data_IF_997433874951
#
_entry.id   IF_997433874951
#
_cell.length_a   1.000
_cell.length_b   1.000
_cell.length_c   1.000
_cell.angle_alpha   90.00
_cell.angle_beta   90.00
_cell.angle_gamma   90.00
#
_symmetry.space_group_name_H-M   'P 1'
#
loop_
_entity.id
_entity.type
_entity.pdbx_description
1 polymer ?
#
# COMPACT_ATOMS: atom_id res chain seq x y z
N UNK A 1 -8.47 -17.79 10.94
CA UNK A 1 -8.20 -17.75 9.79
C UNK A 1 -7.18 -17.09 9.50
N UNK A 2 -6.41 -16.91 8.87
CA UNK A 2 -4.89 -16.30 9.05
C UNK A 2 -4.95 -15.39 7.70
N UNK A 3 -4.26 -13.98 8.15
CA UNK A 3 -4.68 -12.99 7.48
C UNK A 3 -3.70 -13.17 6.48
N UNK A 4 -4.00 -13.24 5.18
CA UNK A 4 -3.34 -13.23 4.05
C UNK A 4 -2.87 -11.62 3.20
N UNK A 5 -1.83 -12.14 3.26
CA UNK A 5 -0.86 -10.57 2.92
C UNK A 5 -0.56 -10.54 1.34
N UNK A 6 -1.16 -9.65 0.21
CA UNK A 6 -1.36 -9.77 -1.48
C UNK A 6 -0.97 -8.95 -1.89
N UNK A 7 0.72 -8.56 -1.27
CA UNK A 7 1.59 -7.88 -2.25
C UNK A 7 2.33 -9.41 -2.58
N UNK A 8 2.15 -10.26 -1.64
CA UNK A 8 2.61 -11.70 -1.92
C UNK A 8 1.81 -12.68 -3.08
N UNK A 9 0.57 -12.05 -3.97
CA UNK A 9 0.16 -13.22 -4.94
C UNK A 9 0.61 -13.09 -6.21
N UNK A 10 1.59 -12.01 -6.64
CA UNK A 10 1.92 -11.65 -7.94
C UNK A 10 3.23 -11.62 -8.32
N UNK A 11 4.07 -11.11 -7.81
CA UNK A 11 5.43 -11.23 -8.16
C UNK A 11 6.62 -11.39 -7.34
N UNK A 12 6.19 -10.59 -6.01
CA UNK A 12 7.43 -11.17 -4.72
C UNK A 12 7.56 -12.21 -3.94
N UNK A 13 6.71 -12.99 -3.88
CA UNK A 13 5.97 -14.49 -2.91
C UNK A 13 4.76 -14.83 -3.59
N UNK A 14 4.61 -16.26 -4.02
CA UNK A 14 4.21 -16.84 -4.67
C UNK A 14 3.15 -17.70 -3.67
N UNK A 15 1.81 -17.62 -5.00
CA UNK A 15 0.73 -18.47 -5.20
C UNK A 15 1.31 -20.17 -5.11
N UNK A 16 2.27 -19.77 -5.58
CA UNK A 16 2.87 -21.18 -6.12
C UNK A 16 4.35 -21.47 -5.87
N UNK A 17 4.96 -21.92 -4.13
CA UNK A 17 6.24 -22.36 -3.81
C UNK A 17 7.11 -21.87 -4.58
N UNK A 18 6.95 -22.40 -5.58
CA UNK A 18 8.11 -22.17 -6.94
C UNK A 18 8.66 -20.89 -6.78
N UNK A 19 7.47 -19.60 -7.13
CA UNK A 19 8.30 -17.97 -6.94
C UNK A 19 9.22 -17.76 -5.80
N UNK A 20 8.20 -18.04 -4.67
CA UNK A 20 8.73 -17.57 -3.42
C UNK A 20 10.32 -18.22 -3.45
N UNK A 21 10.46 -19.85 -3.75
CA UNK A 21 11.99 -20.18 -3.60
C UNK A 21 12.57 -19.74 -4.60
N UNK A 22 11.84 -19.06 -5.77
CA UNK A 22 12.83 -18.81 -6.95
C UNK A 22 13.28 -16.97 -6.65
N UNK A 23 12.56 -16.35 -6.04
CA UNK A 23 12.52 -15.02 -4.99
C UNK A 23 13.75 -15.28 -4.13
N UNK A 24 13.60 -16.12 -3.05
CA UNK A 24 14.66 -16.18 -2.23
C UNK A 24 16.11 -16.88 -2.92
N UNK A 25 15.85 -18.16 -3.88
CA UNK A 25 16.79 -18.49 -4.43
C UNK A 25 17.69 -17.34 -5.17
N UNK A 26 17.33 -16.29 -6.12
CA UNK A 26 17.97 -15.19 -6.65
C UNK A 26 18.51 -14.34 -5.59
N UNK A 27 17.52 -14.13 -4.68
CA UNK A 27 18.65 -12.96 -3.42
C UNK A 27 19.53 -13.81 -2.80
N UNK A 28 19.37 -15.22 -2.47
CA UNK A 28 20.24 -16.09 -2.24
C UNK A 28 21.49 -15.89 -2.84
N UNK A 29 21.30 -16.00 -4.48
CA UNK A 29 22.00 -16.12 -5.18
C UNK A 29 23.10 -14.51 -5.84
N UNK A 30 22.04 -13.77 -5.69
CA UNK A 30 22.73 -12.13 -5.80
C UNK A 30 23.53 -12.11 -4.34
N UNK A 31 23.65 -12.34 -3.29
CA UNK A 31 24.35 -12.53 -2.07
C UNK A 31 25.45 -13.32 -2.04
N UNK A 32 25.15 -14.91 -3.06
CA UNK A 32 26.39 -15.39 -2.85
C UNK A 32 27.41 -14.80 -4.06
N UNK A 33 26.94 -14.74 -5.23
CA UNK A 33 27.48 -13.98 -5.98
C UNK A 33 28.12 -12.61 -5.72
N UNK A 34 27.67 -11.41 -4.95
CA UNK A 34 28.69 -10.49 -4.51
C UNK A 34 29.74 -11.07 -3.74
N UNK A 35 29.48 -12.38 -2.95
CA UNK A 35 30.52 -12.45 -2.08
C UNK A 35 32.00 -13.46 -2.88
N UNK A 36 31.47 -13.75 -3.83
CA UNK A 36 32.26 -14.35 -4.75
C UNK A 36 32.82 -13.49 -5.92
N UNK A 37 32.16 -12.41 -6.16
CA UNK A 37 32.70 -11.17 -7.07
C UNK A 37 33.66 -10.52 -6.16
N UNK A 38 33.83 -10.47 -5.08
CA UNK A 38 34.96 -9.79 -3.41
C UNK A 38 35.87 -11.03 -3.47
N UNK A 39 35.35 -12.29 -3.08
CA UNK A 39 36.48 -13.39 -3.28
C UNK A 39 37.69 -13.06 -4.69
N UNK A 40 37.19 -13.18 -5.88
CA UNK A 40 37.87 -12.50 -6.80
C UNK A 40 38.95 -11.82 -7.32
N UNK A 41 37.87 -10.70 -6.41
CA UNK A 41 38.77 -9.12 -7.02
C UNK A 41 40.32 -9.16 -6.25
N UNK A 42 39.86 -9.67 -5.12
CA UNK A 42 40.83 -10.05 -3.53
C UNK A 42 42.32 -10.90 -3.94
N UNK A 43 41.70 -12.01 -4.80
CA UNK A 43 42.54 -13.15 -5.30
C UNK A 43 43.70 -12.23 -6.47
N UNK A 44 42.81 -11.71 -7.49
CA UNK A 44 43.34 -10.91 -8.61
C UNK A 44 44.60 -9.61 -8.10
N UNK A 45 44.23 -9.30 -6.95
CA UNK A 45 44.93 -8.38 -6.79
C UNK A 45 46.16 -8.59 -6.21
N UNK A 46 46.82 -9.98 -5.61
CA UNK A 46 47.80 -10.14 -5.13
C UNK A 46 47.34 -10.20 -3.59
N UNK A 47 46.90 -10.05 -3.03
CA UNK A 47 46.90 -9.38 -1.46
C UNK A 47 46.35 -10.67 -0.36
N UNK A 48 47.48 -11.72 -0.49
CA UNK A 48 47.36 -12.99 -0.14
C UNK A 48 47.75 -12.76 1.43
N UNK A 49 48.60 -11.77 2.24
CA UNK A 49 48.94 -11.33 3.34
C UNK A 49 47.43 -10.55 4.07
N UNK A 50 47.45 -9.68 3.16
CA UNK A 50 45.82 -9.15 3.45
C UNK A 50 44.20 -9.99 3.86
N UNK A 51 44.85 -11.47 3.06
CA UNK A 51 43.47 -12.08 3.01
C UNK A 51 43.16 -12.62 4.55
N UNK A 52 43.99 -12.82 5.46
CA UNK A 52 44.23 -13.02 6.70
C UNK A 52 43.72 -12.09 7.83
N UNK A 53 44.32 -10.95 7.37
CA UNK A 53 43.64 -10.05 8.42
C UNK A 53 42.36 -9.24 7.74
N UNK A 54 42.07 -9.33 6.62
CA UNK A 54 40.63 -9.32 6.69
C UNK A 54 39.31 -10.63 6.41
N UNK A 55 39.54 -11.55 7.45
CA UNK A 55 39.10 -12.55 7.40
C UNK A 55 37.39 -12.01 8.75
N UNK A 56 38.04 -11.21 9.54
CA UNK A 56 37.09 -10.83 10.30
C UNK A 56 35.53 -9.56 9.29
N UNK A 57 36.59 -8.70 8.74
CA UNK A 57 35.76 -7.55 7.77
C UNK A 57 35.06 -8.81 6.48
N UNK A 58 35.67 -9.99 6.09
CA UNK A 58 34.66 -10.60 4.93
C UNK A 58 33.29 -11.46 5.96
N UNK A 59 33.59 -11.80 7.19
CA UNK A 59 32.76 -12.34 8.18
C UNK A 59 31.85 -11.44 8.38
N UNK A 60 32.37 -9.89 8.68
CA UNK A 60 31.50 -8.90 9.36
C UNK A 60 30.19 -8.79 7.91
N UNK A 61 30.83 -8.50 6.81
CA UNK A 61 30.47 -8.48 5.21
C UNK A 61 29.29 -9.51 5.09
N UNK A 62 29.75 -10.80 5.09
CA UNK A 62 28.85 -11.96 4.82
C UNK A 62 27.63 -11.70 6.06
N UNK A 63 27.62 -11.43 7.16
CA UNK A 63 26.94 -11.23 8.26
C UNK A 63 26.23 -10.21 7.41
N UNK A 64 26.46 -8.90 7.50
CA UNK A 64 25.48 -8.23 6.83
C UNK A 64 25.06 -8.22 5.73
N UNK A 65 25.49 -9.01 4.87
CA UNK A 65 24.55 -9.47 3.96
C UNK A 65 23.53 -10.39 4.38
N UNK A 66 23.61 -11.56 5.29
CA UNK A 66 22.73 -12.52 5.59
C UNK A 66 21.78 -11.47 6.52
N UNK A 67 22.08 -10.20 6.88
CA UNK A 67 20.98 -9.23 7.88
C UNK A 67 20.35 -8.38 7.00
N UNK A 68 20.96 -8.55 5.97
CA UNK A 68 20.27 -7.32 5.16
C UNK A 68 18.85 -7.42 4.85
N UNK A 69 18.25 -8.68 5.03
CA UNK A 69 17.15 -8.88 4.79
C UNK A 69 16.17 -8.59 5.99
N UNK A 70 16.73 -8.95 7.13
CA UNK A 70 16.37 -8.42 8.64
C UNK A 70 16.04 -7.02 8.45
N UNK A 71 17.25 -6.23 7.62
CA UNK A 71 17.29 -5.47 8.05
C UNK A 71 16.46 -4.27 6.93
N UNK A 72 15.44 -4.63 5.76
CA UNK A 72 14.53 -4.02 5.27
C UNK A 72 13.30 -4.45 6.11
N UNK A 73 13.22 -5.29 7.15
CA UNK A 73 12.14 -5.35 7.83
C UNK A 73 12.31 -4.47 9.20
N UNK A 74 13.53 -3.99 9.21
CA UNK A 74 13.80 -2.92 11.00
C UNK A 74 12.89 -1.95 10.75
N UNK A 75 12.54 -1.26 9.67
CA UNK A 75 11.40 -0.41 9.57
C UNK A 75 9.93 -0.46 10.13
N UNK A 76 9.75 -2.13 10.61
CA UNK A 76 8.26 -2.81 11.11
C UNK A 76 9.06 -2.35 13.00
N UNK A 77 10.15 -2.39 13.20
CA UNK A 77 10.44 -2.74 14.75
C UNK A 77 9.52 -0.89 15.16
N UNK A 78 10.06 0.34 14.25
CA UNK A 78 9.16 1.21 15.16
C UNK A 78 7.46 1.51 14.78
N UNK A 79 7.22 0.42 14.06
CA UNK A 79 5.70 0.43 13.43
C UNK A 79 5.25 -1.08 13.62
N UNK A 80 5.34 -1.64 14.50
CA UNK A 80 5.11 -3.02 15.02
C UNK A 80 3.43 -3.41 15.11
N UNK A 81 2.66 -2.61 14.99
CA UNK A 81 0.85 -2.76 14.57
C UNK A 81 0.88 -2.04 13.02
N UNK A 82 2.06 -1.95 12.22
CA UNK A 82 1.79 -1.76 10.98
C UNK A 82 2.07 -2.52 9.58
N UNK A 83 3.47 -4.04 10.97
CA UNK A 83 3.74 -5.19 9.91
C UNK A 83 2.84 -5.89 9.69
N UNK A 84 2.60 -6.02 8.27
CA UNK A 84 3.73 -6.25 7.26
C UNK A 84 3.57 -5.30 5.83
N UNK A 85 2.64 -4.07 6.08
CA UNK A 85 2.11 -3.22 5.45
C UNK A 85 2.89 -2.06 5.02
N UNK A 86 3.78 -1.70 5.10
CA UNK A 86 4.85 -0.78 4.83
C UNK A 86 5.41 -0.80 3.25
N UNK A 87 4.75 -0.18 2.36
CA UNK A 87 4.96 -0.15 1.22
C UNK A 87 6.65 0.17 0.55
N UNK A 88 7.12 1.36 1.78
CA UNK A 88 8.67 1.41 1.88
C UNK A 88 10.03 0.37 1.84
N UNK A 89 9.48 -0.81 2.65
CA UNK A 89 10.22 -2.06 2.52
C UNK A 89 10.41 -2.53 1.60
N UNK A 90 9.30 -2.60 0.43
CA UNK A 90 9.60 -3.05 -1.20
C UNK A 90 10.82 -2.38 -1.58
N UNK A 91 10.48 -1.00 -1.51
CA UNK A 91 11.40 -0.07 -2.42
C UNK A 91 13.44 -0.31 -1.80
N UNK A 92 13.48 -0.73 -0.75
CA UNK A 92 14.10 -1.09 0.14
C UNK A 92 15.26 -2.34 -0.41
N UNK A 93 14.37 -2.87 -0.84
CA UNK A 93 14.48 -4.26 -1.15
C UNK A 93 15.29 -4.23 -2.80
N UNK A 94 15.10 -2.90 -3.10
CA UNK A 94 15.20 -2.89 -4.59
C UNK A 94 16.97 -2.59 -4.42
N UNK A 95 17.61 -2.03 -3.43
CA UNK A 95 19.13 -1.89 -3.53
C UNK A 95 19.62 -3.27 -3.23
N UNK A 96 19.45 -4.05 -3.05
CA UNK A 96 19.94 -5.37 -2.77
C UNK A 96 20.09 -6.10 -4.30
N UNK A 97 19.57 -5.95 -5.36
CA UNK A 97 20.22 -6.06 -6.45
C UNK A 97 21.27 -4.94 -7.02
N UNK A 98 21.31 -4.13 -6.86
CA UNK A 98 22.35 -2.69 -7.14
C UNK A 98 23.64 -3.54 -6.46
N UNK A 99 23.94 -4.47 -5.24
CA UNK A 99 25.31 -4.59 -4.88
C UNK A 99 25.87 -5.67 -5.43
N UNK A 100 25.50 -6.14 -6.05
CA UNK A 100 26.52 -7.03 -6.92
C UNK A 100 27.07 -6.31 -7.89
N UNK A 101 26.63 -5.03 -8.56
CA UNK A 101 27.29 -4.22 -9.65
C UNK A 101 28.01 -3.84 -9.06
N UNK A 102 27.95 -3.29 -7.57
CA UNK A 102 29.06 -2.37 -7.73
C UNK A 102 30.44 -2.77 -6.83
N UNK A 103 30.50 -4.90 -7.19
CA UNK A 103 31.58 -5.06 -6.40
C UNK A 103 31.85 -5.74 -7.71
N UNK A 104 31.14 -5.65 -8.85
CA UNK A 104 31.30 -5.99 -10.70
C UNK A 104 32.48 -5.19 -11.06
N UNK A 105 31.73 -3.83 -10.44
CA UNK A 105 33.51 -2.87 -11.37
C UNK A 105 34.52 -3.13 -10.30
N UNK A 106 34.92 -3.38 -9.00
CA UNK A 106 36.02 -3.53 -8.57
C UNK A 106 37.06 -4.61 -9.21
N UNK A 107 36.56 -5.73 -9.97
CA UNK A 107 37.40 -6.64 -10.91
C UNK A 107 37.96 -6.05 -11.74
N UNK A 108 39.14 -7.13 -12.10
CA UNK A 108 40.16 -6.68 -13.32
C UNK A 108 40.11 -7.11 -14.55
N UNK A 109 40.14 -7.00 -15.86
CA UNK A 109 39.45 -7.46 -17.03
C UNK A 109 39.75 -8.74 -17.30
N UNK A 110 40.50 -9.43 -16.81
CA UNK A 110 40.47 -10.62 -16.76
C UNK A 110 39.30 -11.48 -16.81
N UNK A 111 38.44 -11.10 -15.70
CA UNK A 111 36.93 -11.41 -15.49
C UNK A 111 36.00 -10.98 -16.27
N UNK A 112 35.91 -10.15 -17.21
CA UNK A 112 35.08 -9.17 -17.90
C UNK A 112 33.83 -9.77 -18.48
N UNK A 113 34.16 -10.98 -18.99
CA UNK A 113 32.91 -12.10 -19.77
C UNK A 113 32.06 -12.35 -18.70
N UNK A 114 32.55 -12.27 -17.67
CA UNK A 114 31.76 -13.27 -16.34
C UNK A 114 31.08 -11.80 -15.59
N UNK A 115 31.91 -11.04 -15.50
CA UNK A 115 31.76 -9.78 -14.72
C UNK A 115 30.51 -8.98 -16.53
N UNK A 116 30.40 -9.12 -17.02
CA UNK A 116 29.57 -8.47 -17.63
C UNK A 116 28.16 -9.54 -17.76
N UNK A 117 28.23 -10.97 -18.12
CA UNK A 117 26.79 -11.56 -17.48
C UNK A 117 26.65 -11.49 -16.36
N UNK A 118 26.85 -10.89 -15.25
CA UNK A 118 26.17 -10.56 -13.93
C UNK A 118 25.95 -9.57 -14.10
N UNK A 119 26.54 -8.33 -14.55
CA UNK A 119 25.77 -6.96 -15.18
C UNK A 119 24.27 -7.08 -15.98
N UNK A 120 24.59 -7.87 -16.95
CA UNK A 120 22.94 -8.32 -17.49
C UNK A 120 22.05 -8.48 -16.58
N UNK A 121 22.36 -9.93 -16.31
CA UNK A 121 21.43 -10.66 -15.06
C UNK A 121 20.85 -10.06 -13.69
N UNK A 122 21.81 -9.02 -13.81
CA UNK A 122 20.94 -8.12 -12.86
C UNK A 122 20.57 -6.82 -13.43
N UNK A 123 20.67 -6.47 -14.47
CA UNK A 123 19.70 -5.86 -15.25
C UNK A 123 18.02 -5.83 -15.73
N UNK A 124 18.23 -7.29 -15.91
CA UNK A 124 17.12 -7.77 -16.36
C UNK A 124 16.24 -8.55 -15.38
N UNK A 125 17.20 -8.34 -13.83
CA UNK A 125 16.13 -8.51 -12.81
C UNK A 125 15.70 -7.35 -12.19
N UNK A 126 16.25 -6.24 -12.12
CA UNK A 126 16.08 -5.30 -12.26
C UNK A 126 14.67 -4.54 -13.01
N UNK A 127 15.04 -4.94 -14.29
CA UNK A 127 13.64 -4.47 -15.43
C UNK A 127 12.90 -5.76 -14.83
N UNK A 128 12.52 -6.51 -14.56
CA UNK A 128 10.99 -7.60 -14.21
C UNK A 128 10.76 -7.64 -13.48
N UNK A 129 11.71 -6.81 -12.17
CA UNK A 129 10.88 -6.17 -10.67
C UNK A 129 10.60 -4.76 -11.07
N UNK A 130 10.91 -4.28 -12.06
CA UNK A 130 10.31 -2.79 -12.15
C UNK A 130 9.15 -2.83 -13.18
N UNK A 131 8.95 -3.65 -13.92
CA UNK A 131 7.94 -3.94 -14.77
C UNK A 131 6.55 -4.74 -14.14
N UNK A 132 7.04 -5.21 -12.94
CA UNK A 132 5.68 -6.05 -12.23
C UNK A 132 5.38 -4.71 -11.55
N UNK A 133 6.47 -3.65 -10.79
CA UNK A 133 5.73 -2.38 -9.72
C UNK A 133 4.80 -1.84 -10.80
N UNK A 134 4.96 -1.21 -12.04
CA UNK A 134 4.25 -0.65 -12.73
C UNK A 134 3.11 -0.75 -13.26
N UNK A 135 2.82 -2.35 -13.09
CA UNK A 135 2.04 -3.56 -13.46
C UNK A 135 1.09 -2.95 -12.09
N UNK A 136 1.32 -3.30 -10.97
CA UNK A 136 0.40 -3.70 -9.76
C UNK A 136 0.39 -1.71 -9.49
N UNK A 137 1.04 -0.81 -9.76
CA UNK A 137 0.63 0.39 -9.82
C UNK A 137 -0.52 1.05 -10.89
N UNK A 138 -0.68 0.70 -12.04
CA UNK A 138 -1.52 0.64 -12.96
C UNK A 138 -3.17 -0.05 -12.64
N UNK A 139 -3.02 -1.05 -11.55
CA UNK A 139 -3.75 -1.83 -11.39
C UNK A 139 -4.59 -1.26 -9.82
N UNK A 140 -3.46 -0.82 -8.93
CA UNK A 140 -4.01 0.07 -8.18
C UNK A 140 -4.19 1.42 -8.01
N UNK A 141 -3.83 1.89 -9.06
CA UNK A 141 -4.53 3.38 -9.78
C UNK A 141 -6.11 3.18 -10.49
N UNK A 142 -5.89 2.20 -11.26
CA UNK A 142 -7.59 1.74 -11.92
C UNK A 142 -8.23 1.49 -11.02
N UNK A 143 -8.18 0.76 -9.86
CA UNK A 143 -9.14 0.30 -8.62
C UNK A 143 -9.19 1.98 -8.02
N UNK A 144 -8.29 2.73 -7.59
CA UNK A 144 -9.26 3.78 -6.90
C UNK A 144 -9.38 5.05 -7.93
N UNK A 145 -9.34 4.90 -9.18
CA UNK A 145 -10.35 6.01 -10.42
C UNK A 145 -11.69 5.24 -10.05
N UNK A 146 -12.00 4.01 -10.14
CA UNK A 146 -13.24 3.52 -10.35
C UNK A 146 -13.62 3.41 -8.68
N UNK A 147 -13.12 3.55 -7.69
CA UNK A 147 -14.06 3.67 -6.52
C UNK A 147 -14.06 5.07 -6.06
N UNK A 148 -13.50 6.59 -6.57
CA UNK A 148 -13.56 7.95 -6.32
C UNK A 148 -14.67 8.13 -7.59
N UNK A 149 -14.82 7.77 -9.00
CA UNK A 149 -15.76 7.78 -9.81
C UNK A 149 -17.32 7.27 -8.82
N UNK A 150 -17.47 5.90 -8.51
CA UNK A 150 -18.29 5.59 -7.32
C UNK A 150 -18.97 6.52 -6.21
N UNK A 151 -17.65 6.85 -5.46
CA UNK A 151 -18.05 7.54 -4.34
C UNK A 151 -18.53 9.22 -4.50
N UNK A 152 -17.62 9.23 -5.63
CA UNK A 152 -18.56 10.99 -6.76
C UNK A 152 -19.96 10.83 -6.85
N UNK A 153 -20.53 9.44 -7.49
CA UNK A 153 -21.61 9.12 -7.88
C UNK A 153 -22.55 8.69 -7.13
N UNK A 154 -22.14 8.56 -5.45
CA UNK A 154 -23.10 8.51 -4.42
C UNK A 154 -22.81 9.48 -3.73
N UNK A 155 -22.24 10.37 -3.31
CA UNK A 155 -22.33 11.54 -2.72
C UNK A 155 -23.21 12.48 -3.37
N UNK A 156 -23.10 12.60 -5.00
CA UNK A 156 -23.92 13.51 -5.83
C UNK A 156 -25.39 12.56 -5.72
N UNK A 157 -25.67 11.39 -5.51
CA UNK A 157 -26.88 11.16 -5.11
C UNK A 157 -27.59 11.83 -3.63
N UNK A 158 -26.73 11.65 -2.43
CA UNK A 158 -26.65 11.91 -1.63
C UNK A 158 -26.89 13.47 -1.10
N UNK A 159 -26.30 14.31 -2.11
CA UNK A 159 -26.27 15.89 -2.28
C UNK A 159 -27.78 16.21 -3.03
N UNK A 160 -27.94 15.85 -4.19
CA UNK A 160 -29.39 15.78 -4.46
C UNK A 160 -30.39 15.56 -3.22
N UNK A 161 -29.95 14.66 -2.57
CA UNK A 161 -31.43 14.51 -1.64
C UNK A 161 -31.56 15.20 -0.60
N UNK A 162 -29.94 15.94 -0.14
CA UNK A 162 -30.50 16.78 0.68
C UNK A 162 -30.60 18.71 0.18
N UNK A 163 -30.36 18.63 -0.97
CA UNK A 163 -31.16 19.90 -1.37
C UNK A 163 -32.95 19.75 -1.66
N UNK A 164 -32.79 18.14 -1.71
CA UNK A 164 -34.78 18.06 -1.28
C UNK A 164 -35.80 18.55 -0.06
N UNK A 165 -34.36 18.59 0.87
CA UNK A 165 -35.27 18.85 2.41
C UNK A 165 -35.32 20.42 2.08
N UNK A 166 -36.63 20.49 2.43
CA UNK A 166 -37.38 21.69 2.58
C UNK A 166 -35.82 22.59 4.01
N UNK A 167 -35.50 24.03 4.12
CA UNK A 167 -34.82 24.59 4.98
C UNK A 167 -33.23 24.13 4.22
N UNK A 168 -32.82 23.56 3.47
CA UNK A 168 -31.10 23.20 2.98
C UNK A 168 -31.08 24.67 2.41
N UNK A 169 -29.68 24.70 2.64
CA UNK A 169 -28.45 25.86 1.84
C UNK A 169 -27.14 25.21 1.82
N UNK A 170 -26.52 25.69 1.09
CA UNK A 170 -25.15 25.41 0.79
C UNK A 170 -23.97 25.25 2.17
N UNK A 171 -24.82 26.52 2.92
CA UNK A 171 -23.91 26.64 4.17
C UNK A 171 -24.91 25.83 5.36
N UNK A 172 -25.62 24.92 5.20
CA UNK A 172 -25.85 23.94 6.15
C UNK A 172 -25.07 22.86 7.02
N UNK A 173 -25.40 23.26 8.45
CA UNK A 173 -24.64 22.31 9.09
C UNK A 173 -25.24 20.57 9.05
N UNK A 174 -24.10 20.24 8.44
CA UNK A 174 -24.53 18.41 8.19
C UNK A 174 -23.99 17.64 8.71
N UNK A 175 -24.47 16.59 9.62
CA UNK A 175 -23.70 15.48 10.26
C UNK A 175 -23.91 14.24 9.48
N UNK A 176 -22.65 13.35 8.50
CA UNK A 176 -22.54 12.40 8.26
C UNK A 176 -22.00 10.82 9.26
N UNK A 177 -23.24 10.24 9.71
CA UNK A 177 -22.62 9.06 10.58
C UNK A 177 -22.77 7.16 9.89
N UNK A 178 -21.94 7.05 10.04
CA UNK A 178 -21.55 5.72 9.45
C UNK A 178 -20.53 5.38 8.39
N UNK A 179 -20.31 4.93 7.69
CA UNK A 179 -19.92 4.37 6.56
C UNK A 179 -20.36 3.78 5.30
N UNK A 180 -19.77 4.26 4.31
CA UNK A 180 -20.43 4.09 3.07
C UNK A 180 -21.04 3.01 2.79
N UNK A 181 -21.97 2.46 2.17
CA UNK A 181 -22.68 1.42 1.87
C UNK A 181 -21.44 0.53 1.14
N UNK A 182 -21.71 -1.04 1.77
CA UNK A 182 -20.72 -2.20 1.00
C UNK A 182 -21.06 -2.70 -0.06
N UNK A 183 -20.01 -2.72 -0.98
CA UNK A 183 -20.32 -2.98 -1.63
C UNK A 183 -20.35 -4.39 -2.30
N UNK A 184 -21.50 -4.83 -2.78
CA UNK A 184 -21.59 -5.84 -3.46
C UNK A 184 -21.37 -6.11 -4.97
N UNK A 185 -19.93 -5.60 -5.58
CA UNK A 185 -19.61 -5.75 -6.82
C UNK A 185 -18.69 -7.08 -6.62
N UNK A 186 -19.29 -8.18 -7.40
CA UNK A 186 -18.13 -9.44 -7.50
C UNK A 186 -17.40 -9.20 -8.48
N UNK A 187 -17.01 -7.93 -9.30
CA UNK A 187 -16.70 -8.29 -10.18
C UNK A 187 -14.88 -8.70 -10.55
N UNK A 188 -14.43 -8.97 -11.15
CA UNK A 188 -13.00 -9.75 -10.79
C UNK A 188 -11.69 -8.49 -10.51
N UNK A 189 -12.28 -7.25 -10.66
CA UNK A 189 -11.15 -6.26 -10.51
C UNK A 189 -11.57 -5.95 -9.13
N UNK A 190 -12.35 -6.23 -8.30
CA UNK A 190 -13.28 -5.70 -7.08
C UNK A 190 -12.73 -7.04 -6.51
N UNK A 191 -12.81 -7.97 -6.59
CA UNK A 191 -12.12 -8.90 -5.86
C UNK A 191 -10.66 -9.20 -5.74
N UNK A 192 -9.46 -8.71 -6.95
CA UNK A 192 -8.72 -8.45 -6.59
C UNK A 192 -8.33 -7.59 -5.59
N UNK A 193 -9.24 -6.27 -5.83
CA UNK A 193 -9.18 -5.08 -4.97
C UNK A 193 -9.06 -5.33 -3.56
N UNK A 194 -9.83 -6.23 -3.16
CA UNK A 194 -9.77 -6.74 -1.99
C UNK A 194 -8.54 -7.61 -1.32
N UNK A 195 -8.07 -8.35 -2.88
CA UNK A 195 -6.81 -8.66 -2.77
C UNK A 195 -5.87 -7.59 -2.70
N UNK A 196 -6.36 -6.30 -2.50
CA UNK A 196 -5.04 -5.33 -2.48
C UNK A 196 -4.98 -4.71 -1.39
N UNK A 197 -6.40 -4.40 -0.89
CA UNK A 197 -6.48 -3.78 -0.12
C UNK A 197 -5.95 -3.91 1.90
N UNK A 198 -5.71 -5.33 1.71
CA UNK A 198 -4.74 -5.96 2.51
C UNK A 198 -3.90 -5.44 3.04
N UNK A 199 -2.84 -5.13 1.90
CA UNK A 199 -1.59 -4.16 2.04
C UNK A 199 -1.07 -2.95 1.80
N UNK A 200 -2.01 -2.79 0.25
CA UNK A 200 -1.42 -1.01 0.41
C UNK A 200 -2.38 -0.65 1.32
N UNK A 201 -2.08 -0.20 2.18
CA UNK A 201 -2.46 0.83 3.19
C UNK A 201 -3.16 2.21 2.93
N UNK A 202 -4.30 2.25 2.78
CA UNK A 202 -5.10 3.26 2.68
C UNK A 202 -6.02 2.77 1.06
N UNK A 203 -5.67 1.48 0.46
CA UNK A 203 -6.53 1.96 -0.40
C UNK A 203 -7.62 0.29 0.32
N UNK A 204 -8.69 1.08 -0.06
CA UNK A 204 -10.02 0.41 0.60
C UNK A 204 -10.77 0.38 -0.48
N UNK A 205 -11.83 -1.24 -1.17
CA UNK A 205 -12.50 -1.39 -1.75
C UNK A 205 -13.84 -0.27 -1.88
N UNK A 206 -14.37 -0.58 -0.55
CA UNK A 206 -15.60 -0.52 -0.38
C UNK A 206 -15.99 1.25 -0.73
N UNK A 207 -15.15 1.97 0.13
CA UNK A 207 -15.26 3.77 0.09
C UNK A 207 -14.14 4.47 0.27
N UNK A 208 -13.25 5.53 -0.30
CA UNK A 208 -12.54 6.20 0.41
C UNK A 208 -13.00 7.21 1.12
N UNK A 209 -14.29 7.38 1.67
CA UNK A 209 -14.81 8.57 2.75
C UNK A 209 -15.57 7.37 4.03
N UNK A 210 -15.26 7.71 5.02
CA UNK A 210 -15.74 7.33 6.24
C UNK A 210 -15.35 8.22 7.01
N UNK A 211 -16.86 8.67 7.77
CA UNK A 211 -17.63 9.08 8.56
C UNK A 211 -17.66 10.45 8.63
N UNK A 212 -18.00 11.74 9.25
CA UNK A 212 -18.35 12.88 8.88
C UNK A 212 -17.53 13.78 8.36
N UNK A 213 -16.54 13.62 8.96
CA UNK A 213 -14.99 14.37 8.37
C UNK A 213 -14.42 14.76 7.08
N UNK A 214 -14.35 13.37 6.43
CA UNK A 214 -14.22 12.92 5.31
C UNK A 214 -15.28 13.07 4.18
N UNK A 215 -17.14 12.39 4.58
CA UNK A 215 -17.92 13.21 3.30
C UNK A 215 -18.10 14.68 3.62
N UNK A 216 -17.75 15.46 4.76
CA UNK A 216 -18.00 16.93 4.57
C UNK A 216 -16.95 17.82 3.53
N UNK A 217 -15.87 16.90 4.13
CA UNK A 217 -14.40 17.54 2.92
C UNK A 217 -14.68 16.98 1.48
N UNK A 218 -14.68 16.09 1.44
CA UNK A 218 -15.28 15.40 -0.18
C UNK A 218 -16.38 16.44 -1.02
N UNK A 219 -17.33 16.55 -0.33
CA UNK A 219 -18.24 17.53 -0.86
C UNK A 219 -18.38 18.97 -0.74
N UNK A 220 -17.43 19.36 -0.14
CA UNK A 220 -17.11 20.76 -0.59
C UNK A 220 -16.29 20.49 -1.24
N UNK A 221 -15.33 19.97 -1.27
CA UNK A 221 -13.94 20.09 -2.34
C UNK A 221 -14.81 19.61 -3.78
N UNK A 222 -15.10 19.06 -4.08
CA UNK A 222 -15.86 18.49 -5.41
C UNK A 222 -17.08 19.16 -5.47
N UNK A 223 -17.76 19.42 -5.15
CA UNK A 223 -19.67 19.87 -4.98
C UNK A 223 -20.05 21.20 -5.26
N UNK A 224 -19.02 21.78 -4.57
CA UNK A 224 -18.97 23.68 -4.39
C UNK A 224 -19.71 23.45 -3.35
N UNK A 225 -20.21 22.81 -2.30
CA UNK A 225 -20.68 22.93 -0.99
C UNK A 225 -19.96 23.79 0.30
N UNK A 226 -20.33 24.38 1.28
CA UNK A 226 -19.83 24.73 2.36
C UNK A 226 -20.32 24.37 3.60
N UNK A 227 -20.84 23.17 3.79
CA UNK A 227 -21.64 22.22 5.38
C UNK A 227 -20.16 22.66 6.14
N UNK A 228 -20.88 22.96 6.99
CA UNK A 228 -20.18 23.22 8.51
C UNK A 228 -20.22 21.94 9.30
N UNK A 229 -19.46 21.89 10.45
CA UNK A 229 -19.27 20.67 11.20
C UNK A 229 -20.66 20.61 12.58
N UNK A 230 -21.47 20.10 12.51
CA UNK A 230 -21.97 20.31 14.17
C UNK A 230 -20.82 20.06 15.13
N UNK A 231 -21.04 20.43 16.48
CA UNK A 231 -19.99 20.30 17.94
C UNK A 231 -19.86 18.99 17.98
N UNK A 232 -18.81 18.70 18.81
CA UNK A 232 -19.25 16.47 18.92
C UNK A 232 -19.99 16.51 20.18
N UNK A 233 -20.68 17.18 21.03
CA UNK A 233 -21.57 17.21 21.74
C UNK A 233 -23.29 17.14 20.85
N UNK A 234 -23.18 18.01 20.17
CA UNK A 234 -24.48 17.67 19.02
C UNK A 234 -24.58 16.75 18.36
N UNK A 235 -23.04 16.22 17.93
CA UNK A 235 -23.35 14.80 17.05
C UNK A 235 -23.42 13.43 18.10
N UNK A 236 -22.98 13.79 19.56
CA UNK A 236 -23.34 12.68 20.15
C UNK A 236 -24.56 12.79 20.69
N UNK A 237 -25.77 14.12 20.78
CA UNK A 237 -26.96 14.17 21.27
C UNK A 237 -27.73 13.39 20.09
N UNK A 238 -27.69 13.75 18.90
CA UNK A 238 -28.46 13.30 17.85
C UNK A 238 -27.98 11.61 17.64
N UNK A 239 -26.88 11.10 17.72
CA UNK A 239 -26.98 9.60 17.58
C UNK A 239 -27.39 9.05 18.90
N UNK A 240 -27.68 9.74 19.93
CA UNK A 240 -28.57 9.21 21.30
C UNK A 240 -29.99 9.47 21.16
N UNK A 241 -30.66 10.32 20.41
CA UNK A 241 -32.05 10.39 19.94
C UNK A 241 -32.33 9.24 19.04
N UNK A 242 -34.11 9.48 19.87
CA UNK A 242 -35.03 8.70 18.88
C UNK A 242 -35.33 8.61 17.67
N UNK A 243 -35.06 10.16 17.30
CA UNK A 243 -35.09 10.59 15.59
C UNK A 243 -34.30 9.56 14.96
N UNK A 244 -32.76 10.06 15.37
CA UNK A 244 -31.54 9.22 14.55
C UNK A 244 -32.05 7.36 14.68
N UNK A 245 -32.32 7.04 15.95
CA UNK A 245 -32.33 5.74 15.88
C UNK A 245 -33.62 5.36 14.94
N UNK A 246 -34.54 5.79 14.77
CA UNK A 246 -35.80 5.37 13.79
C UNK A 246 -35.66 5.81 12.65
N UNK A 247 -34.30 6.58 11.99
CA UNK A 247 -33.80 6.60 10.32
C UNK A 247 -33.18 5.20 9.90
N UNK A 248 -33.97 5.23 8.73
CA UNK A 248 -32.97 4.06 8.04
C UNK A 248 -31.85 4.10 7.66
N UNK A 249 -30.51 3.38 7.28
CA UNK A 249 -29.17 3.55 6.62
C UNK A 249 -29.64 3.93 5.10
N UNK A 250 -28.71 4.71 4.29
CA UNK A 250 -28.37 4.66 3.12
C UNK A 250 -28.89 3.88 2.64
N UNK A 251 -29.40 3.36 1.31
CA UNK A 251 -30.06 3.96 0.48
C UNK A 251 -31.76 4.07 0.85
N UNK A 252 -32.43 4.40 2.04
CA UNK A 252 -33.50 4.48 2.06
C UNK A 252 -34.32 5.54 2.48
N UNK A 253 -35.53 6.66 1.86
CA UNK A 253 -35.84 7.72 1.84
C UNK A 253 -35.81 8.31 2.96
N UNK A 254 -36.06 7.60 4.11
CA UNK A 254 -36.09 8.23 6.01
C UNK A 254 -34.75 7.99 6.22
N UNK A 255 -33.25 8.42 5.54
CA UNK A 255 -32.13 8.42 5.68
C UNK A 255 -31.28 9.60 6.10
N UNK A 256 -31.93 11.03 5.47
CA UNK A 256 -31.97 12.08 5.62
C UNK A 256 -32.78 13.36 6.50
N UNK A 257 -32.67 13.68 7.42
CA UNK A 257 -33.60 14.36 8.26
C UNK A 257 -32.99 15.66 9.30
N UNK A 258 -33.64 16.39 9.37
CA UNK A 258 -33.29 17.50 10.05
C UNK A 258 -33.42 16.84 11.76
N UNK A 259 -32.51 17.21 12.76
CA UNK A 259 -32.47 16.83 13.67
C UNK A 259 -32.00 18.27 14.37
N UNK A 260 -32.98 18.90 14.76
CA UNK A 260 -32.93 20.60 15.55
C UNK A 260 -31.90 21.36 14.33
N UNK A 261 -31.17 21.90 14.24
CA UNK A 261 -30.47 22.63 12.92
C UNK A 261 -29.49 22.06 12.47
N UNK A 262 -29.08 20.40 12.28
CA UNK A 262 -28.57 19.90 11.85
C UNK A 262 -29.26 19.13 10.95
N UNK A 263 -28.81 19.21 9.70
CA UNK A 263 -29.10 18.00 8.69
C UNK A 263 -28.36 16.56 9.06
N UNK A 264 -28.98 15.38 9.78
CA UNK A 264 -28.19 14.37 9.39
C UNK A 264 -28.42 13.64 8.47
N UNK A 265 -27.31 13.04 8.07
CA UNK A 265 -27.43 11.64 7.05
C UNK A 265 -27.02 10.53 7.99
N UNK A 266 -28.04 9.52 7.70
CA UNK A 266 -27.60 8.19 8.23
C UNK A 266 -26.88 7.12 7.05
N UNK A 267 -25.68 6.56 7.21
CA UNK A 267 -25.18 6.18 6.11
C UNK A 267 -25.32 4.46 6.30
N UNK A 268 -24.86 3.67 6.22
CA UNK A 268 -24.47 1.83 6.59
C UNK A 268 -23.88 2.02 7.91
N UNK A 269 -23.53 1.04 8.98
CA UNK A 269 -22.68 0.82 9.65
C UNK A 269 -21.73 -0.33 9.10
#
# INVERSE_FOLDING_TARGET
MGSRHIFLDKLFYATNLFWQLLGWAILGLMGLMAVALLAAGIREQGMRAAERKAVPYWLLGGVILLLLPAGATTLAIPQPNTFPYNSLNGFANGLFVIIPLVFADWLRSSLRTWVQGVRWATLAAVLLMSWQFVLVANQAARLLEMIEQRDLANTNRILSRLEMQEGYSINSTVFFAGKSVPVASESPLMQYGDRLRLNIRGLHTDSLLYGDFAYRVFMNDNFGTNFSAASTDTQNSILASAEYAAMKPWPDESRIRWIGDVLAVRLAE
#
